data_IF_187271728466
#
_entry.id   IF_187271728466
#
_cell.length_a   1.000
_cell.length_b   1.000
_cell.length_c   1.000
_cell.angle_alpha   90.00
_cell.angle_beta   90.00
_cell.angle_gamma   90.00
#
_symmetry.space_group_name_H-M   'P 1'
#
loop_
_entity.id
_entity.type
_entity.pdbx_description
1 polymer ?
#
# COMPACT_ATOMS: atom_id res chain seq x y z
N UNK A 1 3.20 -5.71 -5.33
CA UNK A 1 2.78 -5.03 -4.63
C UNK A 1 1.59 -4.41 -4.86
N UNK A 2 0.35 -4.17 -4.68
CA UNK A 2 -0.55 -3.38 -4.96
C UNK A 2 -0.88 -2.20 -3.89
N UNK A 3 -1.13 -1.12 -4.26
CA UNK A 3 -2.08 0.23 -3.29
C UNK A 3 -3.00 0.32 -3.48
N UNK A 4 -4.26 -0.08 -2.84
CA UNK A 4 -5.47 0.43 -2.87
C UNK A 4 -6.17 1.57 -1.82
N UNK A 5 -6.82 2.64 -2.33
CA UNK A 5 -7.05 3.68 -1.25
C UNK A 5 -7.83 2.86 -0.17
N UNK A 6 -7.67 3.42 0.72
CA UNK A 6 -8.28 2.39 2.23
C UNK A 6 -10.18 3.22 2.24
N UNK A 7 -10.74 2.36 2.29
CA UNK A 7 -12.34 2.53 1.30
C UNK A 7 -12.77 3.73 2.71
N UNK A 8 -12.00 3.95 3.32
CA UNK A 8 -12.79 5.33 4.78
C UNK A 8 -12.12 6.35 4.19
N UNK A 9 -11.66 6.39 3.34
CA UNK A 9 -10.99 8.09 3.04
C UNK A 9 -11.16 7.98 1.43
N UNK A 10 -11.40 6.93 0.65
CA UNK A 10 -11.86 7.12 -0.80
C UNK A 10 -12.42 7.78 -0.96
N UNK A 11 -13.19 8.66 -1.85
CA UNK A 11 -13.99 9.11 -2.63
C UNK A 11 -15.60 8.51 -3.18
N UNK A 12 -15.10 7.31 -3.26
CA UNK A 12 -15.99 6.17 -3.79
C UNK A 12 -16.04 4.72 -2.91
N UNK A 13 -16.38 4.70 -1.70
CA UNK A 13 -15.65 3.75 -0.91
C UNK A 13 -16.15 2.18 -1.60
N UNK A 14 -17.25 2.34 -2.56
CA UNK A 14 -17.94 0.93 -2.96
C UNK A 14 -17.17 0.70 -4.02
N UNK A 15 -16.65 1.55 -4.71
CA UNK A 15 -15.54 0.98 -6.19
C UNK A 15 -13.81 0.50 -5.33
N UNK A 16 -13.50 1.47 -3.85
CA UNK A 16 -12.81 1.05 -3.34
C UNK A 16 -13.16 -0.22 -2.52
N UNK A 17 -13.59 -0.61 -2.43
CA UNK A 17 -13.81 -2.22 -2.12
C UNK A 17 -13.83 -3.09 -2.85
N UNK A 18 -14.25 -3.05 -4.11
CA UNK A 18 -14.79 -3.97 -5.05
C UNK A 18 -13.61 -3.91 -5.76
N UNK A 19 -12.80 -3.14 -5.82
CA UNK A 19 -10.89 -3.41 -6.25
C UNK A 19 -10.56 -4.73 -5.26
N UNK A 20 -10.66 -4.02 -3.72
CA UNK A 20 -10.25 -4.94 -2.11
C UNK A 20 -10.38 -6.24 -2.89
N UNK A 21 -11.51 -6.59 -3.16
CA UNK A 21 -12.19 -7.52 -3.25
C UNK A 21 -11.83 -8.38 -4.58
N UNK A 22 -11.64 -7.87 -5.53
CA UNK A 22 -10.76 -8.39 -6.49
C UNK A 22 -9.75 -9.10 -6.54
N UNK A 23 -8.92 -8.65 -5.86
CA UNK A 23 -7.25 -8.64 -4.93
C UNK A 23 -7.32 -10.32 -4.44
N UNK A 24 -8.11 -10.08 -3.14
CA UNK A 24 -8.62 -10.76 -2.65
C UNK A 24 -8.83 -12.22 -3.00
N UNK A 25 -9.44 -12.31 -3.76
CA UNK A 25 -10.36 -13.39 -4.61
C UNK A 25 -9.35 -13.81 -5.47
N UNK A 26 -8.35 -13.13 -5.87
CA UNK A 26 -7.07 -13.37 -7.00
C UNK A 26 -5.46 -13.81 -6.16
N UNK A 27 -6.27 -13.82 -4.97
CA UNK A 27 -4.90 -14.65 -4.00
C UNK A 27 -4.26 -13.75 -3.41
N UNK A 28 -4.64 -11.98 -3.54
CA UNK A 28 -3.72 -11.20 -2.69
C UNK A 28 -3.88 -11.23 -1.34
N UNK A 29 -2.58 -10.99 -0.60
CA UNK A 29 -3.06 -10.85 1.04
C UNK A 29 -2.53 -9.48 1.36
N UNK A 30 -3.32 -9.19 2.67
CA UNK A 30 -2.92 -8.01 3.17
C UNK A 30 -1.65 -7.75 3.54
N UNK A 31 -0.69 -7.45 3.74
CA UNK A 31 0.11 -6.71 4.56
C UNK A 31 0.06 -6.21 5.60
N UNK A 32 0.71 -6.71 6.84
CA UNK A 32 0.07 -5.70 8.42
C UNK A 32 0.55 -4.56 8.16
N UNK A 33 0.46 -3.59 7.01
CA UNK A 33 0.91 -2.06 6.93
C UNK A 33 0.51 -1.25 6.12
N UNK A 34 0.18 0.02 6.42
CA UNK A 34 -0.65 1.17 5.21
C UNK A 34 0.33 2.28 5.05
N UNK A 35 0.38 2.94 3.89
CA UNK A 35 1.21 3.85 3.22
C UNK A 35 -0.08 5.36 3.61
N UNK A 36 0.80 6.59 3.91
CA UNK A 36 -0.31 7.71 3.41
C UNK A 36 0.73 8.31 2.90
N UNK A 37 0.20 8.84 1.91
CA UNK A 37 1.18 9.05 0.69
C UNK A 37 0.63 10.26 -0.34
N UNK A 38 1.11 11.98 0.20
CA UNK A 38 0.20 12.69 -0.55
C UNK A 38 -0.75 13.09 0.40
N UNK A 39 -1.22 12.70 1.31
CA UNK A 39 -2.48 12.70 1.70
C UNK A 39 -3.65 11.82 2.04
N UNK A 40 -3.35 10.98 0.56
CA UNK A 40 -4.00 9.41 0.46
C UNK A 40 -3.67 8.31 1.35
N UNK A 41 -4.67 7.80 2.39
CA UNK A 41 -4.16 6.22 2.77
C UNK A 41 -4.59 5.15 1.95
N UNK A 42 -3.66 4.62 1.82
CA UNK A 42 -3.65 3.18 0.79
C UNK A 42 -3.42 2.14 2.18
N UNK A 43 -4.20 0.76 1.58
CA UNK A 43 -3.70 -0.48 2.30
C UNK A 43 -3.15 -1.10 1.31
N UNK A 44 -2.08 -1.57 1.84
CA UNK A 44 -1.02 -2.93 0.95
C UNK A 44 -1.58 -4.15 0.85
N UNK A 45 -1.38 -4.49 -0.60
CA UNK A 45 -1.73 -6.19 -0.87
C UNK A 45 0.08 -6.85 -1.44
N UNK A 46 -0.31 -7.85 -1.30
CA UNK A 46 1.09 -8.41 -1.80
C UNK A 46 0.54 -9.77 -2.90
N UNK A 47 0.51 -10.06 -3.64
CA UNK A 47 0.30 -11.29 -5.19
C UNK A 47 1.55 -12.14 -4.95
N UNK A 48 0.97 -13.30 -4.35
CA UNK A 48 2.46 -14.47 -4.74
C UNK A 48 2.86 -15.08 -5.75
N UNK A 49 3.72 -14.27 -6.27
CA UNK A 49 3.91 -14.47 -7.90
C UNK A 49 5.23 -15.64 -7.47
N UNK A 50 5.20 -16.61 -7.12
CA UNK A 50 5.57 -17.54 -6.54
C UNK A 50 6.49 -17.68 -5.32
N UNK A 51 5.69 -16.86 -4.47
CA UNK A 51 5.92 -17.38 -2.92
C UNK A 51 5.19 -15.98 -2.36
N UNK A 52 5.52 -16.04 -1.19
CA UNK A 52 5.06 -14.50 -0.11
C UNK A 52 6.36 -14.12 0.37
N UNK A 53 5.89 -12.96 0.11
CA UNK A 53 7.19 -11.64 0.28
C UNK A 53 6.48 -11.60 2.14
N UNK A 54 8.28 -11.50 3.11
CA UNK A 54 7.49 -11.43 4.63
C UNK A 54 6.55 -9.53 4.48
N UNK A 55 6.29 -9.31 5.53
CA UNK A 55 6.00 -7.73 5.61
C UNK A 55 6.97 -6.38 6.10
N UNK A 56 7.55 -7.19 6.48
CA UNK A 56 9.07 -6.30 6.54
C UNK A 56 9.89 -6.53 5.82
N UNK A 57 9.74 -7.22 4.38
CA UNK A 57 10.70 -7.16 3.32
C UNK A 57 9.19 -5.74 2.48
N UNK A 58 8.45 -6.26 2.63
CA UNK A 58 7.23 -5.22 1.92
C UNK A 58 7.66 -4.08 2.63
N UNK A 59 7.73 -3.81 3.58
CA UNK A 59 7.72 -2.40 3.92
C UNK A 59 9.14 -1.78 3.80
N UNK A 60 10.40 -2.02 4.01
CA UNK A 60 11.31 -1.88 3.68
C UNK A 60 11.86 -1.39 2.21
N UNK A 61 10.87 -2.25 0.89
CA UNK A 61 11.13 -2.13 -0.53
C UNK A 61 10.16 -0.79 -0.64
N UNK A 62 8.70 -1.03 0.05
CA UNK A 62 8.41 0.47 -0.45
C UNK A 62 8.76 1.85 -0.10
N UNK A 63 9.24 1.54 1.07
CA UNK A 63 10.12 3.06 1.26
C UNK A 63 10.97 3.32 0.33
N UNK A 64 12.20 2.37 0.19
CA UNK A 64 13.56 2.66 -0.44
C UNK A 64 12.97 3.32 -1.74
N UNK A 65 11.73 2.38 -1.98
CA UNK A 65 10.91 2.70 -3.38
C UNK A 65 10.66 3.86 -3.81
N UNK A 66 10.25 4.58 -2.45
CA UNK A 66 9.60 6.10 -2.07
C UNK A 66 10.39 7.08 -2.15
N UNK A 67 11.57 6.80 -1.37
CA UNK A 67 12.73 7.68 -0.74
C UNK A 67 13.16 7.51 -2.45
N UNK A 68 13.02 7.04 -3.28
CA UNK A 68 14.40 6.93 -4.48
C UNK A 68 13.10 8.12 -5.59
N UNK A 69 11.67 7.85 -5.50
CA UNK A 69 11.23 8.17 -6.54
C UNK A 69 10.80 9.55 -5.93
N UNK A 70 10.57 9.90 -5.22
CA UNK A 70 10.36 11.28 -4.01
C UNK A 70 11.00 11.73 -3.79
N UNK A 71 11.58 12.89 -4.72
CA UNK A 71 12.90 13.76 -4.20
C UNK A 71 12.48 14.85 -3.05
N UNK A 72 13.55 15.46 -2.09
CA UNK A 72 13.45 16.37 -1.09
C UNK A 72 13.05 17.84 -1.68
N UNK A 73 12.06 18.53 -1.04
CA UNK A 73 11.48 18.48 -0.13
C UNK A 73 9.81 17.48 -0.06
N UNK A 74 10.00 16.90 -1.19
CA UNK A 74 8.74 16.37 -1.21
C UNK A 74 8.13 14.98 -0.36
N UNK A 75 9.32 14.35 -0.05
CA UNK A 75 9.46 12.85 0.28
C UNK A 75 8.60 13.23 1.88
N UNK A 76 9.78 14.20 2.29
CA UNK A 76 9.50 14.58 3.94
C UNK A 76 7.90 15.00 4.13
N UNK A 77 7.08 14.18 5.06
CA UNK A 77 5.85 14.65 5.57
C UNK A 77 4.81 14.53 4.44
N UNK A 78 4.75 14.16 3.59
CA UNK A 78 3.76 13.63 2.31
C UNK A 78 4.08 12.08 2.38
N UNK A 79 5.17 11.43 2.47
CA UNK A 79 5.31 9.80 2.58
C UNK A 79 5.27 9.60 3.85
N UNK A 80 4.33 8.79 4.38
CA UNK A 80 4.16 8.03 5.41
C UNK A 80 3.84 6.73 5.62
N UNK A 81 4.86 5.41 6.50
CA UNK A 81 3.92 4.33 6.86
C UNK A 81 3.77 3.47 7.87
N UNK A 82 2.87 2.84 8.16
CA UNK A 82 1.76 2.77 9.49
C UNK A 82 2.00 1.11 9.33
N UNK A 83 2.08 0.94 10.61
CA UNK A 83 1.86 -1.14 10.83
C UNK A 83 3.09 -1.56 10.35
N UNK A 84 3.65 -2.16 11.63
CA UNK A 84 4.67 -3.34 11.04
C UNK A 84 4.45 -4.12 12.70
#
# INVERSE_FOLDING_TARGET
>A
IIECEHPAEAPEPAVARRRIGFYLRAGAHAAAMESRLFGVRYQIYSLPAGGFAKDEEIHRDLQELYRTMVPEPYYRGNVNFFGA
#
